data_IF_789566660915
#
_entry.id   IF_789566660915
#
_cell.length_a   1.000
_cell.length_b   1.000
_cell.length_c   1.000
_cell.angle_alpha   90.00
_cell.angle_beta   90.00
_cell.angle_gamma   90.00
#
_symmetry.space_group_name_H-M   'P 1'
#
loop_
_entity.id
_entity.type
_entity.pdbx_description
1 polymer ?
#
# COMPACT_ATOMS: atom_id res chain seq x y z
N UNK A 1 51.13 -12.26 -2.20
CA UNK A 1 49.51 -12.27 -3.74
C UNK A 1 48.70 -10.91 -3.15
N UNK A 2 48.82 -9.93 -3.37
CA UNK A 2 48.39 -8.85 -3.08
C UNK A 2 46.64 -8.97 -3.46
N UNK A 3 46.10 -8.74 -2.19
CA UNK A 3 44.53 -8.72 -2.14
C UNK A 3 44.36 -7.46 -2.79
N UNK A 4 43.92 -7.02 -4.15
CA UNK A 4 43.29 -5.98 -4.57
C UNK A 4 41.66 -6.03 -4.06
N UNK A 5 41.62 -5.07 -3.06
CA UNK A 5 40.19 -5.04 -2.71
C UNK A 5 39.52 -4.12 -3.88
N UNK A 6 38.87 -4.84 -4.42
CA UNK A 6 37.60 -4.39 -5.55
C UNK A 6 37.17 -3.06 -4.97
N UNK A 7 37.30 -2.06 -4.84
CA UNK A 7 37.15 -0.55 -4.61
C UNK A 7 35.58 -0.63 -5.32
N UNK A 8 34.53 -0.94 -5.17
CA UNK A 8 33.33 -0.74 -5.68
C UNK A 8 33.25 1.18 -5.66
N UNK A 9 33.21 1.54 -6.87
CA UNK A 9 32.83 2.94 -6.31
C UNK A 9 31.42 3.22 -6.47
N UNK A 10 31.08 2.90 -5.42
CA UNK A 10 29.52 3.29 -4.86
C UNK A 10 28.61 4.43 -5.41
N UNK A 11 28.89 4.84 -6.39
CA UNK A 11 28.77 6.30 -7.37
C UNK A 11 27.56 6.38 -7.77
N UNK A 12 26.42 6.01 -7.64
CA UNK A 12 25.01 5.99 -8.74
C UNK A 12 25.04 7.53 -9.64
N UNK A 13 25.28 7.58 -11.21
CA UNK A 13 24.54 8.31 -11.56
C UNK A 13 23.86 9.04 -11.21
N UNK A 14 23.59 9.93 -11.66
CA UNK A 14 23.26 11.39 -11.38
C UNK A 14 20.96 10.93 -11.58
N UNK A 15 21.29 10.36 -12.51
CA UNK A 15 19.37 10.22 -13.19
C UNK A 15 18.91 8.96 -12.44
N UNK A 16 19.67 8.11 -12.05
CA UNK A 16 19.32 7.01 -11.06
C UNK A 16 18.85 7.70 -9.26
N UNK A 17 19.71 8.33 -9.13
CA UNK A 17 19.18 9.69 -7.84
C UNK A 17 18.04 10.44 -7.64
N UNK A 18 18.08 11.37 -9.35
CA UNK A 18 16.57 11.77 -9.13
C UNK A 18 15.82 10.65 -9.45
N UNK A 19 15.54 9.83 -10.12
CA UNK A 19 14.64 8.78 -10.42
C UNK A 19 13.93 8.22 -8.85
N UNK A 20 15.17 7.94 -7.88
CA UNK A 20 14.83 7.06 -6.87
C UNK A 20 14.13 8.43 -5.74
N UNK A 21 14.78 9.53 -5.94
CA UNK A 21 14.34 10.91 -5.12
C UNK A 21 12.96 11.36 -5.50
N UNK A 22 12.50 11.18 -6.71
CA UNK A 22 11.05 11.65 -7.26
C UNK A 22 10.31 10.33 -6.84
N UNK A 23 10.75 9.27 -6.74
CA UNK A 23 9.70 7.95 -6.43
C UNK A 23 9.56 8.16 -4.72
N UNK A 24 10.77 8.42 -4.03
CA UNK A 24 10.65 8.42 -2.37
C UNK A 24 9.85 9.64 -2.02
N UNK A 25 9.69 10.92 -2.98
CA UNK A 25 8.65 11.65 -2.58
C UNK A 25 7.44 11.41 -3.05
N UNK A 26 7.34 10.57 -3.92
CA UNK A 26 5.79 10.36 -4.51
C UNK A 26 4.82 9.40 -3.27
N UNK A 27 5.75 8.61 -2.68
CA UNK A 27 5.42 7.66 -1.63
C UNK A 27 5.60 8.26 -0.58
N UNK A 28 5.87 9.16 -0.14
CA UNK A 28 5.94 10.03 1.27
C UNK A 28 5.00 10.38 1.31
N UNK A 29 4.39 11.20 -0.04
CA UNK A 29 3.09 12.18 -0.56
C UNK A 29 1.56 10.88 0.05
N UNK A 30 1.79 9.84 -0.79
CA UNK A 30 0.62 9.10 -0.69
C UNK A 30 0.48 8.31 0.87
N UNK A 31 1.52 8.07 1.20
CA UNK A 31 1.59 7.54 3.10
C UNK A 31 1.23 8.50 3.67
N UNK A 32 1.09 9.63 3.50
CA UNK A 32 0.72 10.54 4.67
C UNK A 32 -0.52 11.02 4.21
N UNK A 33 -1.18 11.33 2.64
CA UNK A 33 -2.94 10.98 2.69
C UNK A 33 -3.31 9.79 3.66
N UNK A 34 -2.65 8.18 3.27
CA UNK A 34 -3.24 7.06 3.60
C UNK A 34 -3.70 6.65 4.83
N UNK A 35 -2.42 6.98 5.36
CA UNK A 35 -2.36 6.62 7.07
C UNK A 35 -3.41 7.48 8.01
N UNK A 36 -3.64 8.76 7.53
CA UNK A 36 -4.50 9.54 8.55
C UNK A 36 -6.26 9.61 8.01
N UNK A 37 -6.02 10.65 6.37
CA UNK A 37 -7.29 11.01 5.58
C UNK A 37 -8.07 9.89 5.07
N UNK A 38 -7.63 8.83 5.17
CA UNK A 38 -8.13 7.50 4.59
C UNK A 38 -9.29 6.75 5.76
N UNK A 39 -9.01 7.20 6.98
CA UNK A 39 -9.79 6.45 8.45
C UNK A 39 -10.89 7.33 8.86
N UNK A 40 -10.45 8.61 8.92
CA UNK A 40 -11.22 9.71 8.61
C UNK A 40 -12.21 9.50 7.89
N UNK A 41 -12.09 9.90 6.53
CA UNK A 41 -12.81 9.75 5.33
C UNK A 41 -13.67 8.37 5.74
N UNK A 42 -13.12 7.35 5.59
CA UNK A 42 -14.65 5.72 5.67
C UNK A 42 -15.35 6.33 7.14
N UNK A 43 -15.07 7.10 7.74
CA UNK A 43 -15.20 7.51 9.14
C UNK A 43 -16.43 8.61 8.91
N UNK A 44 -16.59 9.05 8.10
CA UNK A 44 -17.24 10.48 7.76
C UNK A 44 -18.58 9.73 7.41
N UNK A 45 -18.06 8.73 6.28
CA UNK A 45 -19.06 7.86 5.70
C UNK A 45 -20.02 7.18 6.25
N UNK A 46 -19.40 6.54 7.36
CA UNK A 46 -20.25 5.74 8.55
C UNK A 46 -21.60 6.82 8.76
N UNK A 47 -20.83 7.78 9.65
CA UNK A 47 -22.02 8.88 10.07
C UNK A 47 -22.53 9.64 9.24
N UNK A 48 -22.30 9.48 8.37
CA UNK A 48 -23.48 10.42 6.97
C UNK A 48 -24.36 9.15 6.85
N UNK A 49 -24.25 8.21 7.25
CA UNK A 49 -25.27 7.15 6.69
C UNK A 49 -25.83 6.96 8.11
N UNK A 50 -25.74 7.58 9.63
CA UNK A 50 -26.40 7.45 10.45
C UNK A 50 -25.74 6.12 11.40
N UNK A 51 -25.06 6.04 11.24
CA UNK A 51 -23.74 5.54 12.04
C UNK A 51 -23.33 5.94 13.44
N UNK A 52 -23.61 6.01 14.72
CA UNK A 52 -23.18 6.60 15.57
C UNK A 52 -21.41 6.24 15.98
N UNK A 53 -21.20 7.19 16.48
CA UNK A 53 -19.66 7.38 16.44
C UNK A 53 -18.93 6.22 17.10
N UNK A 54 -18.87 5.84 17.97
CA UNK A 54 -18.51 4.28 18.80
C UNK A 54 -18.46 3.45 17.76
N UNK A 55 -19.91 3.23 17.30
CA UNK A 55 -19.77 2.36 15.97
C UNK A 55 -18.98 2.00 14.79
N UNK A 56 -18.81 3.15 14.63
CA UNK A 56 -17.92 3.78 13.13
C UNK A 56 -16.38 3.79 14.20
N UNK A 57 -16.10 3.74 14.87
CA UNK A 57 -14.96 4.00 15.82
C UNK A 57 -13.77 2.40 15.47
N UNK A 58 -15.75 1.56 16.22
CA UNK A 58 -15.19 0.25 16.50
C UNK A 58 -15.22 -0.67 14.99
N UNK A 59 -15.26 0.17 13.97
CA UNK A 59 -15.62 -0.89 12.76
C UNK A 59 -14.63 -0.51 12.21
N UNK A 60 -14.11 0.88 11.81
CA UNK A 60 -12.59 0.74 11.65
C UNK A 60 -11.53 0.51 12.20
N UNK A 61 -11.48 0.36 13.93
CA UNK A 61 -10.78 -0.58 14.43
C UNK A 61 -10.67 -2.29 14.35
N UNK A 62 -11.56 -2.97 14.60
CA UNK A 62 -11.89 -4.44 13.46
C UNK A 62 -11.10 -4.17 12.47
N UNK A 63 -11.40 -3.47 11.27
CA UNK A 63 -10.78 -3.87 10.16
C UNK A 63 -8.90 -3.68 10.25
N UNK A 64 -8.39 -2.58 10.89
CA UNK A 64 -7.09 -2.64 11.19
C UNK A 64 -6.42 -4.09 11.69
N UNK A 65 -7.18 -4.61 12.97
CA UNK A 65 -7.08 -5.93 13.53
C UNK A 65 -6.66 -7.25 12.60
N UNK A 66 -7.66 -7.05 11.55
CA UNK A 66 -8.12 -7.87 10.33
C UNK A 66 -7.00 -7.62 9.41
N UNK A 67 -6.68 -6.91 9.26
CA UNK A 67 -5.76 -6.21 7.98
C UNK A 67 -4.36 -6.43 8.88
N UNK A 68 -4.06 -6.20 10.18
CA UNK A 68 -2.63 -6.35 10.89
C UNK A 68 -2.37 -8.18 10.66
N UNK A 69 -3.44 -8.92 10.63
CA UNK A 69 -3.88 -10.32 10.34
C UNK A 69 -3.21 -11.33 8.93
N UNK A 70 -3.78 -9.99 8.03
CA UNK A 70 -3.65 -10.08 6.52
C UNK A 70 -1.99 -9.78 6.14
N UNK A 71 -1.59 -8.89 6.57
CA UNK A 71 -0.06 -8.35 6.44
C UNK A 71 1.07 -9.54 7.09
N UNK A 72 0.70 -9.99 7.90
CA UNK A 72 1.50 -11.01 8.81
C UNK A 72 1.61 -11.97 8.34
N UNK A 73 0.69 -12.05 7.05
CA UNK A 73 0.76 -13.76 6.61
C UNK A 73 1.26 -13.41 4.54
N UNK A 74 0.95 -12.08 4.24
CA UNK A 74 0.75 -11.51 3.05
C UNK A 74 2.08 -11.24 2.85
N UNK A 75 3.27 -10.49 3.49
CA UNK A 75 4.40 -9.67 3.22
C UNK A 75 5.39 -11.13 3.02
N UNK A 76 5.66 -11.94 4.30
CA UNK A 76 6.24 -13.55 3.58
C UNK A 76 5.73 -13.76 2.11
N UNK A 77 4.81 -14.14 1.96
CA UNK A 77 4.50 -14.79 0.85
C UNK A 77 4.93 -13.91 -0.43
N UNK A 78 4.83 -12.44 -0.51
CA UNK A 78 5.30 -11.66 -1.73
C UNK A 78 6.67 -11.62 -1.55
N UNK A 79 7.26 -11.39 -0.35
CA UNK A 79 8.82 -11.62 -0.45
C UNK A 79 9.47 -12.63 -1.13
N UNK A 80 8.74 -13.86 -0.79
CA UNK A 80 9.51 -15.18 -1.29
C UNK A 80 8.89 -15.28 -3.10
N UNK A 81 7.35 -14.57 -3.30
CA UNK A 81 7.12 -14.45 -4.92
C UNK A 81 8.33 -13.57 -5.86
N UNK A 82 8.21 -12.51 -5.09
CA UNK A 82 9.78 -12.08 -5.63
C UNK A 82 11.08 -12.02 -6.01
N UNK A 83 11.18 -13.56 -4.85
CA UNK A 83 12.65 -13.95 -4.65
C UNK A 83 12.85 -14.81 -5.85
N UNK A 84 11.26 -15.41 -6.09
CA UNK A 84 11.65 -16.47 -7.19
C UNK A 84 11.39 -16.05 -8.42
N UNK A 85 10.92 -14.92 -8.84
CA UNK A 85 10.85 -14.41 -10.04
C UNK A 85 11.62 -14.26 -11.05
N UNK A 86 11.89 -14.91 -12.13
CA UNK A 86 13.04 -15.35 -12.98
C UNK A 86 12.05 -14.37 -14.71
N UNK A 87 12.41 -13.00 -13.98
CA UNK A 87 12.22 -11.81 -15.35
C UNK A 87 13.36 -11.00 -16.26
N UNK A 88 13.05 -10.68 -17.34
CA UNK A 88 13.76 -10.50 -18.34
C UNK A 88 14.44 -9.04 -17.54
N UNK A 89 13.59 -8.84 -17.14
CA UNK A 89 13.65 -7.09 -16.17
C UNK A 89 14.35 -7.52 -14.95
N UNK A 90 14.89 -8.12 -14.22
CA UNK A 90 15.30 -8.52 -13.20
C UNK A 90 13.72 -8.86 -12.12
N UNK A 91 14.41 -9.07 -11.25
CA UNK A 91 13.27 -9.73 -9.99
C UNK A 91 12.24 -8.39 -9.10
N UNK A 92 12.73 -7.22 -9.07
CA UNK A 92 11.35 -6.35 -8.51
C UNK A 92 11.00 -4.99 -9.52
N UNK A 93 11.70 -5.34 -10.37
CA UNK A 93 11.40 -4.03 -11.71
C UNK A 93 9.56 -4.48 -12.22
N UNK A 94 9.57 -5.73 -12.50
CA UNK A 94 8.28 -5.62 -13.30
C UNK A 94 7.21 -5.80 -12.58
N UNK A 95 7.53 -5.81 -10.59
CA UNK A 95 6.31 -5.45 -9.68
C UNK A 95 6.43 -3.65 -9.19
N UNK A 96 7.44 -3.44 -9.45
CA UNK A 96 7.50 -1.86 -9.61
C UNK A 96 6.73 -1.14 -10.73
N UNK A 97 6.85 -1.73 -11.76
CA UNK A 97 6.55 -0.93 -13.06
C UNK A 97 5.18 -0.89 -13.41
N UNK A 98 4.35 -2.02 -13.10
CA UNK A 98 3.09 -3.20 -13.14
C UNK A 98 2.29 -2.84 -12.03
N UNK A 99 2.92 -2.86 -11.06
CA UNK A 99 2.29 -2.58 -9.70
C UNK A 99 2.13 -0.81 -9.51
N UNK A 100 2.70 0.13 -9.90
CA UNK A 100 2.46 0.89 -9.64
C UNK A 100 1.14 1.50 -10.22
N UNK A 101 1.08 1.32 -11.45
CA UNK A 101 -0.30 1.60 -12.33
C UNK A 101 -1.25 1.22 -12.04
N UNK A 102 -1.52 -0.63 -11.23
CA UNK A 102 -2.83 -0.94 -10.36
C UNK A 102 -2.75 -0.05 -8.78
N UNK A 103 -1.20 0.18 -8.63
CA UNK A 103 -1.30 0.82 -7.16
C UNK A 103 -1.98 2.55 -7.01
N UNK A 104 -1.84 3.21 -8.18
CA UNK A 104 -2.73 4.65 -8.64
C UNK A 104 -4.16 4.18 -8.95
N UNK A 105 -3.95 3.41 -9.40
CA UNK A 105 -6.03 2.90 -9.95
C UNK A 105 -6.77 2.67 -8.86
N UNK A 106 -6.04 1.87 -7.69
CA UNK A 106 -6.79 1.15 -7.01
C UNK A 106 -6.73 2.52 -5.52
N UNK A 107 -5.60 3.14 -5.72
CA UNK A 107 -5.79 4.55 -4.98
C UNK A 107 -6.96 5.62 -5.37
N UNK A 108 -7.19 5.55 -6.94
CA UNK A 108 -8.34 6.19 -7.15
C UNK A 108 -9.43 5.83 -6.34
N UNK A 109 -10.12 4.70 -6.66
CA UNK A 109 -10.90 3.70 -5.79
C UNK A 109 -11.49 3.28 -4.69
N UNK A 110 -10.47 3.93 -3.55
CA UNK A 110 -10.62 3.60 -2.35
C UNK A 110 -11.23 5.22 -2.07
N UNK A 111 -11.47 6.18 -2.53
CA UNK A 111 -12.06 7.13 -2.70
C UNK A 111 -13.70 7.31 -2.72
N UNK A 112 -13.93 6.50 -3.89
CA UNK A 112 -15.38 5.91 -4.04
C UNK A 112 -15.93 4.58 -3.80
N UNK A 113 -16.55 4.54 -2.41
CA UNK A 113 -16.76 3.17 -1.67
C UNK A 113 -18.53 3.10 -1.79
N UNK A 114 -18.87 1.67 -1.69
CA UNK A 114 -19.65 1.38 -1.88
C UNK A 114 -20.85 2.08 -1.54
N UNK A 115 -22.14 2.96 -1.98
CA UNK A 115 -22.90 3.56 -1.26
C UNK A 115 -23.75 2.79 -1.09
N UNK A 116 -24.26 2.21 0.09
CA UNK A 116 -25.35 1.44 1.02
C UNK A 116 -25.58 2.00 2.46
N UNK A 117 -26.85 1.79 2.87
CA UNK A 117 -26.88 2.08 4.69
C UNK A 117 -26.41 1.08 5.30
N UNK A 118 -25.97 0.20 4.97
CA UNK A 118 -25.49 -1.47 5.46
C UNK A 118 -24.40 -0.74 5.81
N UNK A 119 -23.53 -0.75 7.29
CA UNK A 119 -22.34 -0.52 7.68
C UNK A 119 -21.30 -1.48 7.71
N UNK A 120 -22.10 -2.89 7.85
CA UNK A 120 -20.86 -3.72 7.81
C UNK A 120 -20.60 -3.98 6.01
N UNK A 121 -21.24 -3.62 4.94
CA UNK A 121 -20.81 -4.00 3.84
C UNK A 121 -19.50 -2.85 3.36
N UNK A 122 -19.60 -1.36 4.02
CA UNK A 122 -18.58 -0.49 3.65
C UNK A 122 -17.80 -0.69 4.93
N UNK A 123 -17.78 -1.15 5.97
CA UNK A 123 -16.31 -1.73 6.77
C UNK A 123 -15.83 -2.86 5.76
N UNK A 124 -16.47 -3.73 5.66
CA UNK A 124 -15.52 -4.62 4.33
C UNK A 124 -14.94 -4.42 2.88
N UNK A 125 -15.87 -3.45 2.50
CA UNK A 125 -15.32 -2.45 1.62
C UNK A 125 -13.86 -2.07 2.19
N UNK A 126 -14.02 -1.25 2.67
CA UNK A 126 -12.58 -0.17 3.86
C UNK A 126 -11.28 -1.68 4.13
N UNK A 127 -12.38 -3.18 4.62
CA UNK A 127 -10.83 -3.98 4.66
C UNK A 127 -10.48 -4.64 3.83
N UNK A 128 -11.41 -4.57 2.34
CA UNK A 128 -10.76 -4.89 1.22
C UNK A 128 -9.84 -4.18 0.65
N UNK A 129 -10.11 -2.72 0.97
CA UNK A 129 -9.36 -1.35 -0.14
C UNK A 129 -7.63 -1.98 0.83
N UNK A 130 -8.09 -1.55 2.35
CA UNK A 130 -6.37 -2.21 2.95
C UNK A 130 -5.18 -3.35 2.67
N UNK A 131 -6.03 -4.08 2.38
CA UNK A 131 -5.75 -5.43 2.30
C UNK A 131 -5.11 -5.52 0.97
N UNK A 132 -5.94 -5.17 -0.26
CA UNK A 132 -5.43 -4.99 -1.81
C UNK A 132 -4.48 -3.81 -1.76
N UNK A 133 -4.38 -2.64 -0.88
CA UNK A 133 -3.92 -1.34 -1.24
C UNK A 133 -1.83 -1.83 -0.92
N UNK A 134 -2.18 -3.06 0.42
CA UNK A 134 -1.04 -3.13 0.71
C UNK A 134 -0.40 -4.43 -0.16
N UNK A 135 -1.00 -5.34 -0.47
CA UNK A 135 -0.46 -6.26 -1.42
C UNK A 135 0.06 -6.12 -2.73
N UNK A 136 0.35 -4.51 -3.29
CA UNK A 136 0.56 -4.35 -4.78
C UNK A 136 1.57 -2.99 -4.21
#
# INVERSE_FOLDING_TARGET
MENKKIEFKEELERKYKIGYAVSNSAHMLLSGIGMGSMDYFYKQIFIRQGVDLKLASNLIGWAWILFMVWNAVNDPLFGILEEKTKSKLGRRIPYLRYGSIAYGLLFILIWFPIQTNNPYIIFLNFLLMLAIFDTI
#
